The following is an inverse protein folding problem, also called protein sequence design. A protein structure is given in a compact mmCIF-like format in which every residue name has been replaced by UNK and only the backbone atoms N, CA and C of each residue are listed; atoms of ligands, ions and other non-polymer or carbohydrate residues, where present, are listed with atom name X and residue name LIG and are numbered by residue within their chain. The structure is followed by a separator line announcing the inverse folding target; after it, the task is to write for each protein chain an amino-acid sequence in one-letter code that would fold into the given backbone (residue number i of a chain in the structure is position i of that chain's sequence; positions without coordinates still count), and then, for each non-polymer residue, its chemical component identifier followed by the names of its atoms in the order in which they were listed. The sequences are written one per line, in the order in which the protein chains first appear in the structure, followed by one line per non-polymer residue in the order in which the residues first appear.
data_IF_921346478926
#
_entry.id   IF_921346478926
#
_cell.length_a   1.000
_cell.length_b   1.000
_cell.length_c   1.000
_cell.angle_alpha   90.00
_cell.angle_beta   90.00
_cell.angle_gamma   90.00
#
_symmetry.space_group_name_H-M   'P 1'
#
loop_
_entity.id
_entity.type
_entity.pdbx_description
1 polymer ?
#
# COMPACT_ATOMS: atom_id res chain seq x y z
N UNK A 1 -12.72 9.70 -3.82
CA UNK A 1 -14.11 9.21 -3.89
C UNK A 1 -15.19 10.05 -2.75
N UNK A 2 -16.10 10.52 -3.21
CA UNK A 2 -16.75 10.97 -1.59
C UNK A 2 -18.37 10.25 -1.65
N UNK A 3 -18.60 10.29 -0.61
CA UNK A 3 -19.83 9.28 -0.34
C UNK A 3 -20.44 9.67 1.00
N UNK A 4 -21.48 10.02 0.20
CA UNK A 4 -22.96 10.83 1.46
C UNK A 4 -23.19 9.86 2.88
N UNK A 5 -23.52 11.14 3.52
CA UNK A 5 -23.65 10.35 5.00
C UNK A 5 -24.50 9.16 5.19
N UNK A 6 -25.04 8.83 4.13
CA UNK A 6 -26.44 7.66 4.18
C UNK A 6 -25.82 6.37 4.99
N UNK A 7 -24.39 5.95 4.41
CA UNK A 7 -23.70 4.74 4.80
C UNK A 7 -23.08 4.52 5.68
N UNK A 8 -23.18 3.27 6.29
CA UNK A 8 -22.07 3.23 7.47
C UNK A 8 -20.18 3.27 6.53
N UNK A 9 -19.37 4.50 7.58
CA UNK A 9 -17.95 3.90 6.50
C UNK A 9 -17.54 2.87 6.54
N UNK A 10 -17.33 2.01 7.36
CA UNK A 10 -17.00 0.31 7.10
C UNK A 10 -17.63 0.16 6.23
N UNK A 11 -18.78 -0.09 5.91
CA UNK A 11 -19.56 -0.54 4.68
C UNK A 11 -18.77 -0.06 3.72
N UNK A 12 -18.33 1.15 3.07
CA UNK A 12 -17.77 1.39 2.01
C UNK A 12 -16.35 1.50 2.12
N UNK A 13 -15.88 1.48 3.05
CA UNK A 13 -14.17 0.96 3.17
C UNK A 13 -14.20 -0.77 2.56
N UNK A 14 -14.98 -1.67 3.20
CA UNK A 14 -14.57 -2.74 2.67
C UNK A 14 -15.18 -3.21 1.01
N UNK A 15 -15.83 -2.36 0.74
CA UNK A 15 -16.61 -2.27 -0.48
C UNK A 15 -15.26 -1.78 -1.98
N UNK A 16 -14.57 -0.27 -1.11
CA UNK A 16 -13.14 -0.14 -1.91
C UNK A 16 -11.96 -1.27 -1.85
N UNK A 17 -11.77 -2.03 -0.58
CA UNK A 17 -11.05 -2.54 -0.55
C UNK A 17 -10.89 -3.98 -1.90
N UNK A 18 -12.70 -4.67 -1.68
CA UNK A 18 -12.83 -5.49 -2.37
C UNK A 18 -12.54 -4.88 -3.90
N UNK A 19 -12.83 -3.60 -4.24
CA UNK A 19 -12.45 -3.25 -5.79
C UNK A 19 -11.51 -2.97 -6.04
N UNK A 20 -10.14 -2.68 -4.93
CA UNK A 20 -8.77 -2.89 -4.88
C UNK A 20 -8.34 -4.14 -5.29
N UNK A 21 -8.53 -5.31 -4.62
CA UNK A 21 -8.43 -6.39 -4.53
C UNK A 21 -8.84 -7.65 -5.94
N UNK A 22 -9.69 -6.64 -6.83
CA UNK A 22 -10.06 -7.03 -7.86
C UNK A 22 -9.79 -6.73 -9.09
N UNK A 23 -9.12 -5.82 -8.82
CA UNK A 23 -8.12 -5.16 -9.49
C UNK A 23 -6.78 -5.61 -9.60
N UNK A 24 -6.31 -6.78 -8.41
CA UNK A 24 -4.69 -7.05 -8.29
C UNK A 24 -4.07 -6.25 -7.56
N UNK A 25 -4.60 -5.61 -6.85
CA UNK A 25 -3.88 -4.54 -6.06
C UNK A 25 -3.05 -5.16 -4.72
N UNK A 26 -1.64 -5.44 -4.56
CA UNK A 26 -1.28 -5.51 -3.02
C UNK A 26 -1.45 -4.80 -1.60
N UNK A 27 -1.80 -5.49 -1.07
CA UNK A 27 -2.21 -4.81 0.40
C UNK A 27 -2.76 -3.58 0.08
N UNK A 28 -4.09 -3.35 -0.10
CA UNK A 28 -5.13 -2.42 -0.50
C UNK A 28 -5.69 -1.88 0.75
N UNK A 29 -5.56 -0.28 1.04
CA UNK A 29 -6.20 0.36 2.10
C UNK A 29 -6.78 1.28 1.78
N UNK A 30 -7.67 1.54 2.82
CA UNK A 30 -8.52 2.76 2.36
C UNK A 30 -8.66 4.01 3.77
N UNK A 31 -8.42 5.03 3.49
CA UNK A 31 -8.23 6.13 3.86
C UNK A 31 -9.79 7.26 4.09
N UNK A 32 -10.10 7.77 4.72
CA UNK A 32 -10.89 9.50 5.30
C UNK A 32 -9.89 10.39 4.57
N UNK A 33 -10.22 10.68 3.79
CA UNK A 33 -9.13 11.94 3.90
C UNK A 33 -10.19 13.78 4.11
N UNK A 34 -11.48 13.66 4.45
CA UNK A 34 -12.02 14.56 4.77
C UNK A 34 -13.38 14.01 4.86
N UNK A 35 -13.59 14.95 6.17
CA UNK A 35 -15.33 14.82 6.11
C UNK A 35 -16.37 16.34 6.12
N UNK A 36 -16.56 16.42 4.67
CA UNK A 36 -17.35 17.32 4.16
C UNK A 36 -18.78 17.51 4.86
N UNK A 37 -19.31 19.09 4.66
CA UNK A 37 -20.40 19.05 5.20
C UNK A 37 -21.70 17.72 5.07
N UNK A 38 -21.44 16.83 3.56
CA UNK A 38 -22.47 16.11 2.72
C UNK A 38 -22.36 15.12 2.36
N UNK A 39 -20.66 14.76 2.20
CA UNK A 39 -20.33 13.36 2.15
C UNK A 39 -18.85 13.51 3.17
N UNK A 40 -18.12 12.35 2.60
CA UNK A 40 -17.26 11.86 3.35
C UNK A 40 -16.06 11.07 1.86
N UNK A 41 -15.14 12.01 2.13
CA UNK A 41 -13.96 11.42 0.63
C UNK A 41 -13.35 10.66 1.40
N UNK A 42 -12.91 9.79 0.43
CA UNK A 42 -12.39 8.37 0.83
C UNK A 42 -10.96 7.95 -0.26
N UNK A 43 -10.08 7.95 0.32
CA UNK A 43 -8.58 7.66 -0.55
C UNK A 43 -8.14 5.80 -1.22
N UNK A 44 -8.49 5.23 -1.88
CA UNK A 44 -8.18 3.81 -1.98
C UNK A 44 -6.80 4.27 -2.06
N UNK A 45 -5.65 2.92 -1.71
CA UNK A 45 -4.45 2.89 -2.49
C UNK A 45 -4.11 1.34 -2.25
N UNK A 46 -3.06 1.02 -3.03
CA UNK A 46 -2.66 -0.42 -3.18
C UNK A 46 -1.29 -0.80 -3.96
N UNK A 47 -0.55 -1.75 -3.60
CA UNK A 47 0.45 -1.38 -4.48
C UNK A 47 0.39 -2.27 -6.09
N UNK A 48 1.54 -1.69 -6.87
CA UNK A 48 1.07 -2.49 -7.97
C UNK A 48 2.21 -2.69 -8.57
N UNK A 49 2.10 -4.16 -8.66
CA UNK A 49 3.75 -4.51 -9.24
C UNK A 49 4.03 -4.79 -10.57
N UNK A 50 3.26 -4.38 -11.88
CA UNK A 50 3.72 -4.11 -13.02
C UNK A 50 3.30 -2.66 -13.06
N UNK A 51 4.76 -1.81 -13.05
CA UNK A 51 4.68 -0.07 -13.56
C UNK A 51 4.52 0.38 -14.38
N UNK A 52 4.58 -0.41 -15.95
CA UNK A 52 4.12 -0.16 -17.18
C UNK A 52 2.97 -0.09 -17.76
N UNK A 53 1.56 -0.78 -16.21
CA UNK A 53 0.26 -0.71 -16.35
C UNK A 53 -0.31 0.54 -15.85
N UNK A 54 0.37 1.38 -14.77
CA UNK A 54 -0.05 2.17 -13.82
C UNK A 54 -1.65 3.06 -14.59
N UNK A 55 -1.44 3.83 -15.56
CA UNK A 55 -2.75 4.22 -16.52
C UNK A 55 -3.44 3.38 -16.87
N UNK A 56 -3.48 2.14 -17.23
CA UNK A 56 -4.65 1.39 -17.21
C UNK A 56 -4.91 0.83 -15.72
N UNK A 57 -4.09 0.11 -14.94
CA UNK A 57 -4.65 0.26 -13.62
C UNK A 57 -5.21 0.68 -13.06
N UNK A 58 -5.14 2.39 -12.92
CA UNK A 58 -5.72 3.11 -12.54
C UNK A 58 -7.37 3.36 -13.22
N UNK A 59 -6.94 2.99 -14.79
CA UNK A 59 -8.98 3.44 -15.03
C UNK A 59 -9.56 2.18 -14.53
N UNK A 60 -8.59 1.04 -14.25
CA UNK A 60 -9.48 -0.15 -13.88
C UNK A 60 -9.82 -0.05 -12.44
N UNK A 61 -9.27 0.43 -11.57
CA UNK A 61 -9.41 0.48 -10.45
C UNK A 61 -11.20 1.55 -10.42
N UNK A 62 -10.61 2.49 -11.10
CA UNK A 62 -11.94 3.32 -10.92
C UNK A 62 -13.23 2.58 -11.63
N UNK A 63 -13.22 2.02 -12.52
CA UNK A 63 -14.32 1.30 -13.12
C UNK A 63 -14.71 0.26 -12.08
N UNK A 64 -13.62 -0.82 -10.87
CA UNK A 64 -14.42 -1.38 -10.23
C UNK A 64 -15.17 -1.17 -9.02
N UNK A 65 -14.78 0.05 -8.55
CA UNK A 65 -15.25 1.11 -7.86
C UNK A 65 -16.32 1.22 -7.91
N UNK A 66 -16.94 1.96 -9.14
CA UNK A 66 -18.09 2.31 -9.77
C UNK A 66 -18.77 0.99 -9.76
N UNK A 67 -18.38 -0.11 -10.25
CA UNK A 67 -19.16 -1.41 -10.57
C UNK A 67 -19.53 -2.08 -9.32
N UNK A 68 -18.59 -1.85 -8.07
CA UNK A 68 -18.41 -2.89 -7.04
C UNK A 68 -19.50 -2.29 -5.81
N UNK A 69 -19.69 -0.63 -5.87
CA UNK A 69 -20.30 0.21 -5.30
C UNK A 69 -21.60 0.30 -5.65
N UNK A 70 -22.06 0.06 -7.32
CA UNK A 70 -23.30 0.01 -7.39
C UNK A 70 -23.88 -1.12 -7.34
N UNK A 71 -23.33 -2.14 -7.39
CA UNK A 71 -23.45 -3.23 -7.03
C UNK A 71 -24.55 -3.84 -5.41
N UNK A 72 -23.54 -3.03 -4.70
CA UNK A 72 -23.88 -2.40 -3.69
C UNK A 72 -25.05 -2.15 -3.09
N UNK A 73 -25.56 -1.49 -4.49
CA UNK A 73 -26.61 -0.58 -4.20
C UNK A 73 -26.14 0.87 -3.44
N UNK A 74 -25.01 1.43 -3.61
CA UNK A 74 -24.72 2.66 -3.13
C UNK A 74 -24.73 3.63 -4.08
N UNK A 75 -25.39 4.15 -3.52
CA UNK A 75 -25.46 5.90 -4.95
C UNK A 75 -24.15 6.55 -4.74
N UNK A 76 -23.77 6.91 -5.72
CA UNK A 76 -23.06 8.08 -6.37
C UNK A 76 -23.14 9.42 -6.46
N UNK A 77 -23.49 10.62 -5.77
CA UNK A 77 -24.17 11.43 -6.34
C UNK A 77 -23.42 12.41 -6.83
N UNK A 78 -24.33 13.09 -7.79
CA UNK A 78 -23.46 14.50 -8.60
C UNK A 78 -23.55 15.38 -7.90
N UNK A 79 -22.31 16.47 -7.91
CA UNK A 79 -22.14 17.70 -6.81
C UNK A 79 -23.50 18.52 -6.92
N UNK A 80 -24.38 18.81 -7.65
CA UNK A 80 -25.36 19.45 -8.29
C UNK A 80 -26.95 19.17 -7.77
N UNK A 81 -26.67 17.44 -7.06
CA UNK A 81 -27.90 17.36 -6.69
C UNK A 81 -27.90 17.52 -5.24
N UNK A 82 -28.92 18.12 -4.80
CA UNK A 82 -29.66 18.08 -3.46
C UNK A 82 -30.38 17.20 -2.85
N UNK A 83 -29.88 15.76 -1.84
CA UNK A 83 -31.14 15.38 -1.23
C UNK A 83 -31.53 15.50 -0.23
N UNK A 84 -33.06 16.02 -0.56
CA UNK A 84 -33.80 16.61 0.84
C UNK A 84 -34.97 15.74 1.36
N UNK A 85 -34.31 15.49 2.67
CA UNK A 85 -34.66 14.44 3.90
C UNK A 85 -36.06 15.33 4.15
N UNK A 86 -37.44 14.68 4.15
CA UNK A 86 -38.37 14.98 4.74
C UNK A 86 -38.29 14.79 6.59
N UNK A 87 -37.78 15.55 7.44
CA UNK A 87 -37.93 15.01 8.79
C UNK A 87 -38.86 15.24 9.71
N UNK A 88 -40.19 15.25 9.17
CA UNK A 88 -41.20 15.48 9.80
C UNK A 88 -41.89 14.11 10.75
N UNK A 89 -41.15 13.08 10.74
CA UNK A 89 -40.97 11.55 11.28
C UNK A 89 -39.76 10.63 10.90
N UNK A 90 -39.15 10.91 10.35
CA UNK A 90 -38.02 10.49 10.25
C UNK A 90 -37.26 9.96 11.18
N UNK A 91 -36.85 8.48 11.61
CA UNK A 91 -35.70 8.90 12.12
C UNK A 91 -34.51 9.52 12.29
N UNK A 92 -33.42 9.52 12.97
CA UNK A 92 -32.00 10.28 13.00
C UNK A 92 -31.27 9.86 11.78
N UNK A 93 -30.68 10.52 10.71
CA UNK A 93 -30.19 10.07 9.97
C UNK A 93 -28.52 9.33 9.72
N UNK A 94 -28.42 8.68 10.97
CA UNK A 94 -27.60 7.88 11.46
C UNK A 94 -27.37 6.22 10.83
N UNK A 95 -26.07 6.24 10.32
CA UNK A 95 -26.16 5.30 9.21
C UNK A 95 -26.10 3.51 10.66
N UNK A 96 -27.02 2.76 10.09
CA UNK A 96 -26.90 1.26 11.90
C UNK A 96 -25.18 0.93 10.92
N UNK A 97 -24.77 1.06 12.42
CA UNK A 97 -23.76 0.29 12.62
C UNK A 97 -23.35 -1.40 12.51
N UNK A 98 -22.75 -1.74 11.07
CA UNK A 98 -22.58 -3.17 10.68
C UNK A 98 -22.83 -4.02 12.12
N UNK A 99 -23.40 -5.45 12.16
CA UNK A 99 -23.79 -5.94 13.62
C UNK A 99 -22.07 -7.01 13.60
N UNK A 100 -21.01 -7.49 12.47
CA UNK A 100 -19.93 -7.69 12.67
C UNK A 100 -19.26 -6.42 12.40
N UNK A 101 -18.35 -6.21 13.09
CA UNK A 101 -17.35 -5.12 12.72
C UNK A 101 -16.14 -6.21 11.87
N UNK A 102 -15.58 -5.66 10.80
CA UNK A 102 -14.92 -6.67 9.93
C UNK A 102 -13.81 -6.09 10.70
N UNK A 103 -13.14 -7.64 10.39
CA UNK A 103 -11.72 -7.58 10.87
C UNK A 103 -10.78 -7.39 10.56
N UNK A 104 -10.54 -5.95 9.61
CA UNK A 104 -9.58 -5.56 8.72
C UNK A 104 -9.99 -3.96 9.11
N UNK A 105 -10.74 -3.72 10.26
CA UNK A 105 -10.81 -2.35 10.64
C UNK A 105 -11.05 -2.53 12.13
N UNK A 106 -9.72 -2.29 13.06
CA UNK A 106 -9.37 -2.61 14.59
C UNK A 106 -10.43 -1.38 14.77
N UNK A 107 -11.39 -1.64 15.31
CA UNK A 107 -12.37 -0.27 15.84
C UNK A 107 -11.42 0.64 16.72
N UNK A 108 -10.86 1.43 16.14
CA UNK A 108 -10.13 2.63 16.60
C UNK A 108 -9.47 2.30 17.42
N UNK A 109 -7.92 1.34 16.86
CA UNK A 109 -7.23 0.40 17.28
C UNK A 109 -6.85 1.30 18.35
N UNK A 110 -6.64 0.64 19.92
CA UNK A 110 -5.73 1.72 20.82
C UNK A 110 -3.95 1.17 19.81
N UNK A 111 -3.47 2.38 20.10
CA UNK A 111 -2.44 2.58 19.37
C UNK A 111 -1.07 1.50 20.23
N UNK A 112 -1.60 0.85 20.75
CA UNK A 112 -0.61 -0.62 21.60
C UNK A 112 -0.64 -1.98 21.03
N UNK A 113 -2.08 -2.01 20.43
CA UNK A 113 -2.78 -3.16 20.35
C UNK A 113 -2.35 -3.69 18.92
N UNK A 114 -2.27 -3.12 17.79
CA UNK A 114 -2.48 -3.50 16.37
C UNK A 114 -0.97 -3.05 15.62
N UNK A 115 -0.78 -3.89 14.61
CA UNK A 115 0.42 -3.05 13.70
C UNK A 115 -0.63 -2.07 13.07
N UNK A 116 -0.07 -1.04 13.33
CA UNK A 116 -0.63 0.22 12.80
C UNK A 116 0.23 0.14 11.08
N UNK A 117 -0.84 1.10 10.15
CA UNK A 117 -0.60 0.95 8.34
C UNK A 117 1.00 1.82 8.95
N UNK A 118 1.13 2.47 9.36
CA UNK A 118 2.64 3.31 9.71
C UNK A 118 3.67 2.64 9.77
N UNK A 119 3.34 1.42 11.12
CA UNK A 119 4.72 1.00 11.38
C UNK A 119 5.37 -0.24 10.38
N UNK A 120 3.67 -0.89 9.36
CA UNK A 120 4.15 -1.42 8.47
C UNK A 120 5.13 -0.86 7.23
N UNK A 121 4.51 0.43 6.99
CA UNK A 121 5.19 1.57 6.23
C UNK A 121 6.55 1.88 6.57
N UNK A 122 6.89 1.96 7.64
CA UNK A 122 8.33 2.40 8.37
C UNK A 122 8.81 0.91 8.18
N UNK A 123 8.30 -0.15 8.67
CA UNK A 123 9.45 -1.40 8.70
C UNK A 123 9.65 -1.42 7.24
N UNK A 124 9.03 -1.49 6.41
CA UNK A 124 9.43 -1.61 4.62
C UNK A 124 10.43 -0.21 4.08
N UNK A 125 10.21 0.55 4.59
CA UNK A 125 11.23 1.47 4.40
C UNK A 125 12.42 1.56 5.01
N UNK A 126 12.70 0.85 6.56
CA UNK A 126 13.81 0.52 6.79
C UNK A 126 14.22 -0.70 6.57
N UNK A 127 13.39 -1.70 5.74
CA UNK A 127 14.26 -3.01 5.17
C UNK A 127 14.80 -2.18 3.78
N UNK A 128 14.14 -1.27 3.15
CA UNK A 128 14.62 -0.64 1.69
C UNK A 128 16.09 -0.23 1.94
N UNK A 129 16.09 1.00 3.09
CA UNK A 129 16.94 1.40 3.26
C UNK A 129 18.63 0.77 3.87
N UNK A 130 18.20 -0.37 4.55
CA UNK A 130 19.28 -1.36 5.35
C UNK A 130 19.77 -1.73 3.84
N UNK A 131 18.47 -2.55 3.11
CA UNK A 131 19.01 -3.53 1.79
C UNK A 131 19.91 -2.60 0.53
N UNK A 132 19.44 -1.32 0.98
CA UNK A 132 20.33 -0.01 -0.23
C UNK A 132 21.65 -0.03 0.25
N UNK A 133 21.67 0.16 2.16
CA UNK A 133 23.23 0.70 2.68
C UNK A 133 24.08 -0.72 2.46
N UNK A 134 23.20 -1.87 2.49
CA UNK A 134 23.98 -3.79 2.63
C UNK A 134 24.93 -3.35 0.62
N UNK A 135 24.09 -3.11 0.17
CA UNK A 135 24.00 -2.96 -1.38
C UNK A 135 25.27 -1.69 -1.79
N UNK A 136 25.22 -0.77 -0.91
CA UNK A 136 26.49 0.08 -1.36
C UNK A 136 27.54 -0.72 -0.20
N UNK A 137 27.74 -0.67 0.46
CA UNK A 137 29.46 -1.37 1.71
C UNK A 137 29.48 -2.25 0.86
N UNK A 138 29.10 -3.82 0.84
CA UNK A 138 29.15 -4.59 -0.52
C UNK A 138 29.92 -3.95 -1.69
N UNK A 139 29.29 -3.11 -2.64
CA UNK A 139 29.63 -2.45 -3.59
C UNK A 139 31.18 -1.72 -3.76
N UNK A 140 31.41 -1.08 -2.67
CA UNK A 140 32.47 -0.24 -2.12
C UNK A 140 34.08 -1.39 -1.83
N UNK A 141 33.33 -2.19 -1.08
CA UNK A 141 34.22 -3.59 -0.44
C UNK A 141 34.70 -3.98 -2.22
N UNK A 142 33.69 -4.53 -3.09
CA UNK A 142 34.27 -4.41 -4.52
C UNK A 142 35.22 -3.66 -4.83
N UNK A 143 35.16 -2.86 -5.51
CA UNK A 143 36.32 -1.60 -5.27
C UNK A 143 37.36 -1.22 -4.83
N UNK A 144 37.05 -1.55 -3.81
CA UNK A 144 38.64 -1.73 -3.08
C UNK A 144 39.22 -2.84 -2.75
N UNK A 145 38.81 -4.23 -2.90
CA UNK A 145 39.54 -5.54 -3.67
C UNK A 145 39.81 -5.24 -4.83
N UNK A 146 39.02 -4.56 -5.48
CA UNK A 146 39.72 -4.23 -7.10
C UNK A 146 40.90 -3.74 -7.39
N UNK A 147 41.05 -2.65 -6.40
CA UNK A 147 42.58 -1.84 -6.20
C UNK A 147 43.42 -2.02 -5.83
N UNK A 148 43.36 -3.31 -5.00
CA UNK A 148 44.16 -3.94 -4.00
C UNK A 148 44.80 -5.40 -4.98
N UNK A 149 43.71 -5.73 -6.03
CA UNK A 149 44.25 -6.46 -6.85
C UNK A 149 44.97 -6.06 -8.04
N UNK A 150 44.85 -4.32 -8.53
CA UNK A 150 45.77 -4.13 -9.30
C UNK A 150 47.23 -4.25 -8.60
N UNK A 151 47.70 -4.11 -7.00
CA UNK A 151 48.84 -4.42 -6.70
C UNK A 151 49.64 -5.56 -6.14
N UNK A 152 48.53 -6.33 -6.26
CA UNK A 152 49.39 -8.06 -5.58
C UNK A 152 49.81 -9.20 -6.69
N UNK A 153 50.92 -9.40 -5.93
CA UNK A 153 51.79 -10.71 -6.61
C UNK A 153 50.75 -12.03 -6.30
N UNK A 154 51.22 -12.46 -7.51
CA UNK A 154 50.36 -13.66 -8.21
C UNK A 154 49.67 -14.89 -6.70
N UNK A 155 50.38 -15.13 -5.54
CA UNK A 155 49.59 -15.89 -4.87
C UNK A 155 48.25 -15.18 -3.76
N UNK A 156 48.64 -13.49 -3.71
CA UNK A 156 47.82 -13.02 -2.99
C UNK A 156 46.36 -12.30 -4.30
N UNK A 157 46.61 -12.92 -5.55
CA UNK A 157 45.77 -12.50 -6.48
C UNK A 157 44.59 -13.50 -6.19
N UNK A 158 45.06 -14.58 -6.39
CA UNK A 158 43.89 -16.19 -6.55
C UNK A 158 42.90 -15.82 -4.97
N UNK A 159 43.26 -15.18 -4.11
CA UNK A 159 42.66 -14.84 -3.04
C UNK A 159 41.75 -13.61 -3.07
N UNK A 160 42.06 -13.02 -3.78
CA UNK A 160 41.82 -11.24 -3.89
C UNK A 160 40.37 -11.92 -4.77
N UNK A 161 40.48 -12.44 -6.19
CA UNK A 161 39.41 -12.56 -7.12
C UNK A 161 38.48 -13.79 -6.41
N UNK A 162 38.69 -14.66 -5.49
CA UNK A 162 38.13 -15.67 -4.90
C UNK A 162 37.00 -14.69 -3.59
N UNK A 163 37.31 -13.72 -3.17
CA UNK A 163 36.68 -12.88 -2.39
C UNK A 163 35.73 -11.80 -2.96
N UNK A 164 36.34 -11.45 -4.21
CA UNK A 164 35.47 -10.23 -5.02
C UNK A 164 34.51 -11.23 -5.58
N UNK A 165 34.63 -13.10 -5.86
CA UNK A 165 33.72 -13.26 -6.41
C UNK A 165 32.55 -13.07 -5.82
N UNK A 166 32.89 -13.59 -4.60
CA UNK A 166 31.73 -13.96 -3.57
C UNK A 166 30.91 -13.11 -3.06
N UNK A 167 31.69 -11.68 -2.79
CA UNK A 167 31.39 -10.65 -1.98
C UNK A 167 29.96 -10.20 -3.88
N UNK A 168 30.39 -10.41 -5.13
CA UNK A 168 29.68 -10.08 -6.13
C UNK A 168 28.54 -10.91 -6.13
N UNK A 169 28.52 -12.55 -5.76
CA UNK A 169 27.36 -12.95 -5.43
C UNK A 169 26.73 -12.79 -4.57
N UNK A 170 26.66 -11.97 -3.42
CA UNK A 170 26.09 -12.03 -2.08
C UNK A 170 25.44 -10.31 -2.47
N UNK A 171 26.02 -9.48 -3.46
CA UNK A 171 25.16 -8.45 -4.29
C UNK A 171 24.62 -8.47 -4.70
N UNK A 172 24.30 -9.82 -5.51
CA UNK A 172 23.79 -10.47 -6.66
C UNK A 172 22.27 -11.06 -6.04
N UNK A 173 22.26 -12.02 -4.76
CA UNK A 173 21.67 -12.22 -4.19
C UNK A 173 20.77 -11.12 -3.52
N UNK A 174 21.54 -9.74 -2.74
CA UNK A 174 20.79 -8.94 -1.84
C UNK A 174 19.69 -8.32 -2.96
N UNK A 175 20.28 -8.23 -4.01
CA UNK A 175 19.85 -7.40 -5.47
C UNK A 175 18.40 -7.88 -6.26
N UNK A 176 18.74 -9.55 -5.86
CA UNK A 176 17.64 -10.37 -5.98
C UNK A 176 16.61 -10.81 -5.19
N UNK A 177 16.53 -10.18 -4.03
CA UNK A 177 15.74 -11.03 -3.11
C UNK A 177 13.98 -9.87 -3.08
N UNK A 178 12.80 -10.71 -3.01
CA UNK A 178 12.50 -9.42 -3.28
C UNK A 178 12.32 -9.20 -1.70
N UNK A 179 11.63 -7.68 -1.04
CA UNK A 179 11.11 -6.85 0.15
C UNK A 179 9.98 -8.12 0.60
N UNK A 180 9.98 -8.76 1.43
CA UNK A 180 9.29 -9.10 2.48
C UNK A 180 7.70 -9.01 2.63
N UNK A 181 7.25 -9.86 2.14
CA UNK A 181 5.84 -9.71 2.30
C UNK A 181 5.13 -9.41 3.70
#
# INVERSE_FOLDING_TARGET
LSIGYDHHHDKISQLLITAANNCQLEEPFVQIIELGNYSISYRVSGLLTEVKSMISSRSRLYANILDTLHQAQIEIMSPNFMNTRNIADAPPAIPKATETPPEHIAKHADPTSATTPEDIIFDKAEEAEQKERSSTELSEDIKALNEQLKDAKNELKDRLESQIARKKEQLQTIKTKPIQE
#
